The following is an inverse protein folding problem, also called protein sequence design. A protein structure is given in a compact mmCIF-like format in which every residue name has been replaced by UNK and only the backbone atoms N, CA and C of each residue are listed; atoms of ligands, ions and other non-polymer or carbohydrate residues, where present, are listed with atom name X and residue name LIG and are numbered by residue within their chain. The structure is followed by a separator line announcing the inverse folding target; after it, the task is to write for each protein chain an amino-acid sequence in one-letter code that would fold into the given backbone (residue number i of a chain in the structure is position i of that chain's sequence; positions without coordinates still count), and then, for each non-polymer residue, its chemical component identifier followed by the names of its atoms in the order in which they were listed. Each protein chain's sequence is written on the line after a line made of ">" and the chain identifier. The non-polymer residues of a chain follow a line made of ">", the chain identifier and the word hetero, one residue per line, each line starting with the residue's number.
data_IF_343142288954
#
_entry.id   IF_343142288954
#
_cell.length_a   1.000
_cell.length_b   1.000
_cell.length_c   1.000
_cell.angle_alpha   90.00
_cell.angle_beta   90.00
_cell.angle_gamma   90.00
#
_symmetry.space_group_name_H-M   'P 1'
#
loop_
_entity.id
_entity.type
_entity.pdbx_description
1 polymer ?
#
# COMPACT_ATOMS: atom_id res chain seq x y z
N UNK A 1 40.36 66.14 -4.72
CA UNK A 1 39.36 67.07 -4.19
C UNK A 1 39.06 66.07 -2.95
N UNK A 2 39.51 66.57 -1.14
CA UNK A 2 39.28 67.81 -0.66
C UNK A 2 37.61 68.12 -0.35
N UNK A 3 37.61 67.59 1.25
CA UNK A 3 37.88 67.68 2.56
C UNK A 3 36.91 66.48 2.77
N UNK A 4 37.43 65.79 4.24
CA UNK A 4 38.41 66.09 5.50
C UNK A 4 37.10 67.14 6.58
N UNK A 5 37.49 66.36 7.75
CA UNK A 5 36.97 67.02 8.89
C UNK A 5 36.03 65.35 9.95
N UNK A 6 36.08 64.86 10.89
CA UNK A 6 36.95 65.11 11.63
C UNK A 6 36.54 65.21 13.00
N UNK A 7 36.53 64.74 14.24
CA UNK A 7 36.36 64.87 15.49
C UNK A 7 35.53 63.97 16.75
N UNK A 8 36.73 62.62 17.22
CA UNK A 8 37.34 62.90 17.72
C UNK A 8 37.40 62.83 19.18
N UNK A 9 37.95 61.90 20.64
CA UNK A 9 38.08 61.67 21.66
C UNK A 9 37.08 61.87 22.53
N UNK A 10 37.19 61.25 23.86
CA UNK A 10 37.99 60.40 24.55
C UNK A 10 37.30 60.08 25.54
N UNK A 11 37.36 58.75 26.71
CA UNK A 11 37.77 58.83 27.62
C UNK A 11 38.28 57.44 28.58
N UNK A 12 39.07 57.14 29.36
CA UNK A 12 39.55 55.80 29.71
C UNK A 12 38.66 55.78 31.64
N UNK A 13 38.24 54.58 31.24
CA UNK A 13 38.47 54.23 32.96
C UNK A 13 37.92 54.44 34.11
N UNK A 14 37.22 53.98 35.33
CA UNK A 14 38.18 52.93 35.80
C UNK A 14 36.94 51.33 36.54
N UNK A 15 37.85 50.70 36.93
CA UNK A 15 37.49 49.35 37.40
C UNK A 15 36.65 49.59 38.96
N UNK A 16 35.53 48.88 39.20
CA UNK A 16 34.94 48.65 40.66
C UNK A 16 34.84 47.28 40.64
N UNK A 17 35.28 46.15 41.48
CA UNK A 17 35.28 45.11 42.00
C UNK A 17 34.43 45.67 43.21
N UNK A 18 32.82 45.48 43.09
CA UNK A 18 32.23 45.33 44.57
C UNK A 18 31.46 43.57 44.55
N UNK A 19 31.94 43.04 45.47
CA UNK A 19 32.10 41.84 46.05
C UNK A 19 30.79 42.07 46.73
N UNK A 20 29.46 41.61 46.09
CA UNK A 20 28.29 41.50 47.01
C UNK A 20 27.46 40.51 47.11
N UNK A 21 27.78 39.93 48.51
CA UNK A 21 26.91 38.72 49.34
C UNK A 21 25.44 38.78 49.45
N UNK A 22 24.52 37.89 48.55
CA UNK A 22 22.96 38.22 49.00
C UNK A 22 22.48 36.79 48.43
N UNK A 23 21.60 36.37 49.47
CA UNK A 23 20.72 35.23 49.21
C UNK A 23 19.53 35.19 48.54
N UNK A 24 19.10 34.18 47.34
CA UNK A 24 18.14 33.87 46.55
C UNK A 24 16.93 34.39 47.33
N UNK A 25 15.78 35.05 46.54
CA UNK A 25 14.70 33.64 46.39
C UNK A 25 14.61 34.09 44.52
N UNK A 26 14.09 32.61 44.04
CA UNK A 26 12.63 33.51 42.95
C UNK A 26 11.89 33.31 43.23
N UNK A 27 10.86 33.15 42.36
CA UNK A 27 10.39 33.07 41.26
C UNK A 27 9.96 34.24 40.37
N UNK A 28 10.01 34.54 38.97
CA UNK A 28 8.68 34.12 37.99
C UNK A 28 9.25 34.00 36.53
N UNK A 29 8.40 32.65 36.13
CA UNK A 29 8.58 32.06 34.97
C UNK A 29 7.73 32.91 34.51
N UNK A 30 8.28 33.41 33.01
CA UNK A 30 7.11 33.59 31.47
C UNK A 30 7.90 32.38 30.08
N UNK A 31 7.36 31.16 30.45
CA UNK A 31 7.63 30.59 29.20
C UNK A 31 6.84 31.57 27.68
N UNK A 32 8.12 31.39 26.54
CA UNK A 32 7.72 31.04 25.50
C UNK A 32 8.78 30.07 24.78
N UNK A 33 8.00 29.15 24.81
CA UNK A 33 7.88 27.82 23.94
C UNK A 33 7.48 28.28 22.28
N UNK A 34 9.09 28.30 21.88
CA UNK A 34 8.16 28.34 19.98
C UNK A 34 9.20 27.04 20.05
N UNK A 35 8.63 25.96 19.93
CA UNK A 35 8.86 24.81 19.06
C UNK A 35 8.72 25.06 17.93
N UNK A 36 9.35 24.14 16.82
CA UNK A 36 8.86 24.29 15.17
C UNK A 36 8.17 23.82 14.84
N UNK A 37 7.68 23.67 13.60
CA UNK A 37 6.77 23.29 13.03
C UNK A 37 6.65 21.81 12.73
N UNK A 38 5.03 21.31 13.19
CA UNK A 38 5.14 19.90 13.23
C UNK A 38 4.75 19.43 11.29
N UNK A 39 6.11 18.82 10.88
CA UNK A 39 5.68 18.54 9.28
C UNK A 39 5.76 16.84 9.71
N UNK A 40 4.98 16.15 10.34
CA UNK A 40 5.12 14.86 9.95
C UNK A 40 4.30 14.44 8.82
N UNK A 41 5.09 14.22 7.62
CA UNK A 41 4.69 13.14 6.70
C UNK A 41 4.64 12.07 7.22
N UNK A 42 3.35 11.28 7.40
CA UNK A 42 3.32 9.71 7.73
C UNK A 42 2.79 9.11 6.93
N UNK A 43 3.69 9.04 6.04
CA UNK A 43 4.57 7.57 5.34
C UNK A 43 3.69 6.57 5.51
N UNK A 44 2.55 5.94 5.66
CA UNK A 44 2.17 4.69 6.30
C UNK A 44 2.83 3.56 5.27
N UNK A 45 3.95 3.56 5.26
CA UNK A 45 4.61 2.52 4.92
C UNK A 45 4.45 1.57 5.93
N UNK A 46 2.92 0.66 5.20
CA UNK A 46 2.23 -0.55 5.65
C UNK A 46 2.79 -1.80 5.19
N UNK A 47 3.74 -1.85 5.63
CA UNK A 47 4.38 -3.67 5.92
C UNK A 47 4.01 -4.67 5.05
N UNK A 48 5.20 -4.62 4.01
CA UNK A 48 4.80 -5.85 3.03
C UNK A 48 5.61 -6.67 4.52
N UNK A 49 5.04 -8.10 5.25
CA UNK A 49 5.02 -9.17 5.76
C UNK A 49 5.32 -10.26 4.96
N UNK A 50 6.04 -10.83 4.03
CA UNK A 50 5.87 -11.62 3.10
C UNK A 50 5.72 -12.61 4.53
N UNK A 51 4.88 -13.24 4.63
CA UNK A 51 4.66 -14.71 5.86
C UNK A 51 4.25 -15.36 4.80
N UNK A 52 5.03 -16.22 4.50
CA UNK A 52 4.55 -17.40 3.66
C UNK A 52 3.90 -18.27 4.22
N UNK A 53 2.67 -18.01 4.33
CA UNK A 53 1.45 -18.44 5.33
C UNK A 53 1.92 -20.28 4.28
N UNK A 54 2.12 -20.99 5.73
CA UNK A 54 2.57 -22.36 5.71
C UNK A 54 1.66 -23.00 6.82
N UNK A 55 0.09 -22.43 5.52
CA UNK A 55 -0.75 -23.44 6.28
C UNK A 55 -1.23 -24.29 4.76
N UNK A 56 -0.19 -24.90 4.93
CA UNK A 56 -0.34 -26.55 4.14
C UNK A 56 -1.07 -27.54 4.99
N UNK A 57 -2.53 -26.82 4.74
CA UNK A 57 -3.25 -28.47 4.77
C UNK A 57 -2.67 -29.30 4.30
N UNK A 58 -2.88 -30.86 4.59
CA UNK A 58 -2.36 -31.56 3.53
C UNK A 58 -3.29 -31.46 2.06
N UNK A 59 -2.85 -30.60 1.36
CA UNK A 59 -3.68 -30.02 -0.24
C UNK A 59 -2.88 -30.06 -1.66
N UNK A 60 -3.77 -30.26 -2.43
CA UNK A 60 -3.10 -30.19 -3.44
C UNK A 60 -1.78 -29.41 -4.08
N UNK A 61 -0.71 -29.44 -4.66
CA UNK A 61 0.03 -28.79 -5.17
C UNK A 61 -0.43 -27.46 -5.66
N UNK A 62 -0.23 -26.36 -5.21
CA UNK A 62 -0.83 -24.91 -5.65
C UNK A 62 0.39 -23.95 -5.62
N UNK A 63 0.50 -22.83 -6.84
CA UNK A 63 1.05 -21.74 -6.82
C UNK A 63 0.36 -20.94 -5.62
N UNK A 64 0.81 -20.50 -4.58
CA UNK A 64 0.16 -18.85 -4.36
C UNK A 64 1.37 -17.48 -4.45
N UNK A 65 0.68 -16.32 -5.02
CA UNK A 65 1.53 -15.23 -5.06
C UNK A 65 0.78 -14.26 -4.50
N UNK A 66 1.33 -12.88 -3.76
CA UNK A 66 0.73 -11.86 -3.18
C UNK A 66 1.19 -10.65 -4.23
N UNK A 67 1.07 -9.34 -4.20
CA UNK A 67 1.82 -8.84 -4.95
C UNK A 67 1.02 -7.08 -4.58
N UNK A 68 1.91 -6.31 -3.95
CA UNK A 68 1.23 -5.09 -3.86
C UNK A 68 0.47 -3.83 -4.64
N UNK A 69 0.86 -3.98 -5.56
CA UNK A 69 0.45 -3.31 -7.16
C UNK A 69 0.58 -4.69 -8.26
N UNK A 70 -0.33 -3.96 -9.44
CA UNK A 70 -0.21 -5.09 -10.47
C UNK A 70 1.48 -4.93 -11.55
N UNK A 71 2.37 -3.78 -11.50
CA UNK A 71 3.28 -3.42 -11.71
C UNK A 71 4.22 -4.37 -10.92
N UNK A 72 4.54 -4.96 -9.61
CA UNK A 72 4.91 -5.66 -9.06
C UNK A 72 5.08 -7.71 -9.50
N UNK A 73 3.84 -7.08 -9.73
CA UNK A 73 3.47 -8.80 -10.78
C UNK A 73 4.71 -9.62 -11.70
N UNK A 74 5.15 -7.70 -12.87
CA UNK A 74 6.30 -8.32 -13.72
C UNK A 74 5.86 -9.16 -14.83
N UNK A 75 4.52 -9.06 -15.52
CA UNK A 75 3.88 -9.89 -16.17
C UNK A 75 3.22 -11.32 -15.48
N UNK A 76 3.15 -11.51 -14.41
CA UNK A 76 3.12 -13.26 -13.55
C UNK A 76 1.13 -13.12 -13.42
N UNK A 77 0.11 -11.83 -13.76
CA UNK A 77 -0.84 -11.78 -13.63
C UNK A 77 -1.40 -11.87 -15.20
N UNK A 78 -2.70 -12.15 -14.91
CA UNK A 78 -3.43 -11.89 -16.28
C UNK A 78 -3.15 -10.42 -16.80
N UNK A 79 -3.40 -10.29 -18.02
CA UNK A 79 -3.22 -8.95 -18.78
C UNK A 79 -4.53 -8.19 -18.98
N UNK A 80 -5.40 -8.43 -18.38
CA UNK A 80 -6.72 -8.23 -18.23
C UNK A 80 -6.87 -7.10 -17.17
N UNK A 81 -6.44 -7.63 -16.21
CA UNK A 81 -5.69 -7.10 -14.59
C UNK A 81 -5.80 -5.33 -15.23
N UNK A 82 -6.51 -4.59 -14.48
CA UNK A 82 -6.29 -3.30 -14.76
C UNK A 82 -4.80 -2.51 -14.34
N UNK A 83 -4.09 -1.76 -14.82
CA UNK A 83 -2.67 -1.68 -13.82
C UNK A 83 -3.07 -0.73 -12.80
N UNK A 84 -3.83 0.05 -11.98
CA UNK A 84 -4.22 0.09 -10.94
C UNK A 84 -4.69 -0.56 -10.47
N UNK A 85 -4.52 -1.67 -10.11
CA UNK A 85 -4.74 -3.27 -9.20
C UNK A 85 -3.94 -3.07 -8.13
N UNK A 86 -4.47 -2.94 -7.13
CA UNK A 86 -3.80 -3.74 -5.82
C UNK A 86 -4.20 -4.42 -5.57
N UNK A 87 -3.66 -4.80 -3.54
CA UNK A 87 -3.46 -6.39 -3.26
C UNK A 87 -4.26 -7.49 -4.17
N UNK A 88 -3.27 -7.31 -4.95
CA UNK A 88 -3.15 -8.72 -5.89
C UNK A 88 -2.54 -10.42 -5.22
N UNK A 89 -3.98 -10.95 -5.34
CA UNK A 89 -3.77 -12.36 -4.50
C UNK A 89 -4.03 -13.35 -5.85
N UNK A 90 -2.88 -14.24 -6.43
CA UNK A 90 -3.10 -15.27 -7.03
C UNK A 90 -3.20 -16.70 -6.56
N UNK A 91 -3.57 -17.70 -6.17
CA UNK A 91 -3.70 -19.12 -6.04
C UNK A 91 -3.60 -20.22 -7.64
N UNK A 92 -2.81 -20.64 -7.76
CA UNK A 92 -3.30 -21.84 -9.21
C UNK A 92 -2.78 -22.70 -9.15
N UNK A 93 -3.53 -24.06 -9.27
CA UNK A 93 -3.64 -25.53 -8.90
C UNK A 93 -2.37 -25.70 -10.14
N UNK A 94 -1.63 -26.68 -9.33
CA UNK A 94 -0.36 -27.30 -10.52
C UNK A 94 -1.12 -28.60 -10.70
N UNK A 95 -2.15 -29.15 -10.38
CA UNK A 95 -3.12 -30.32 -10.84
C UNK A 95 -3.91 -29.99 -11.93
N UNK A 96 -4.08 -28.77 -12.74
CA UNK A 96 -5.12 -28.06 -13.12
C UNK A 96 -6.31 -28.13 -13.12
N UNK A 97 -6.83 -27.52 -11.68
CA UNK A 97 -7.97 -27.78 -10.93
C UNK A 97 -8.59 -26.45 -10.83
N UNK A 98 -7.69 -25.25 -12.23
CA UNK A 98 -8.54 -24.18 -11.49
C UNK A 98 -7.40 -23.06 -11.24
N UNK A 99 -7.80 -21.71 -11.00
CA UNK A 99 -6.87 -20.80 -9.92
C UNK A 99 -7.94 -19.65 -9.77
N UNK A 100 -7.65 -19.19 -8.50
CA UNK A 100 -8.52 -18.27 -8.12
C UNK A 100 -7.70 -16.74 -7.89
N UNK A 101 -8.20 -15.88 -8.26
CA UNK A 101 -7.59 -14.32 -8.33
C UNK A 101 -8.24 -13.15 -7.26
N UNK A 102 -8.12 -12.56 -6.33
CA UNK A 102 -8.07 -11.31 -5.90
C UNK A 102 -7.61 -10.35 -6.71
N UNK A 103 -8.38 -8.87 -6.59
CA UNK A 103 -7.54 -7.89 -5.97
C UNK A 103 -8.41 -6.71 -6.37
N UNK A 104 -7.84 -5.08 -5.87
CA UNK A 104 -8.85 -3.78 -5.51
C UNK A 104 -8.09 -2.99 -6.82
N UNK A 105 -9.43 -2.26 -7.32
CA UNK A 105 -9.09 -1.49 -8.27
C UNK A 105 -10.23 -0.43 -8.37
N UNK A 106 -9.96 0.63 -9.09
CA UNK A 106 -10.83 1.77 -9.53
C UNK A 106 -11.19 1.86 -10.27
N UNK A 107 -10.88 1.32 -11.05
CA UNK A 107 -11.09 0.56 -13.08
C UNK A 107 -12.43 0.11 -12.24
N UNK A 108 -13.61 0.58 -12.83
CA UNK A 108 -15.03 -0.17 -12.53
C UNK A 108 -15.08 -1.23 -13.77
N UNK A 109 -16.06 -2.53 -13.24
CA UNK A 109 -15.86 -3.12 -13.85
C UNK A 109 -16.52 -3.59 -15.99
N UNK A 110 -17.57 -2.21 -15.95
CA UNK A 110 -17.62 -1.74 -16.94
C UNK A 110 -16.71 -1.57 -18.29
N UNK A 111 -15.55 -1.37 -17.87
CA UNK A 111 -14.15 -0.94 -18.46
C UNK A 111 -13.02 -1.68 -18.04
N UNK A 112 -13.28 -2.32 -17.60
CA UNK A 112 -12.24 -3.61 -17.41
C UNK A 112 -11.96 -4.73 -18.67
N UNK A 113 -12.83 -4.33 -19.67
CA UNK A 113 -12.89 -4.73 -21.23
C UNK A 113 -13.88 -6.03 -20.97
N UNK A 114 -13.96 -6.87 -19.87
CA UNK A 114 -14.59 -8.04 -19.70
C UNK A 114 -15.79 -8.14 -20.51
N UNK A 115 -16.26 -9.28 -20.52
CA UNK A 115 -17.72 -9.47 -21.15
C UNK A 115 -18.82 -10.11 -20.58
N UNK A 116 -19.91 -9.96 -20.34
CA UNK A 116 -21.09 -10.66 -19.53
C UNK A 116 -20.83 -12.66 -19.20
N UNK A 117 -20.87 -12.95 -18.15
CA UNK A 117 -20.54 -14.31 -18.05
C UNK A 117 -21.97 -15.01 -18.37
N UNK A 118 -21.64 -16.42 -18.67
CA UNK A 118 -22.87 -17.13 -18.76
C UNK A 118 -23.77 -17.82 -17.20
N UNK A 119 -24.97 -17.72 -17.32
CA UNK A 119 -25.62 -17.44 -16.55
C UNK A 119 -25.25 -19.23 -15.65
N UNK A 120 -24.97 -20.51 -16.24
CA UNK A 120 -24.73 -21.36 -15.26
C UNK A 120 -22.63 -21.64 -15.54
N UNK A 121 -22.33 -20.36 -15.48
CA UNK A 121 -20.81 -20.25 -15.05
C UNK A 121 -20.26 -21.11 -13.62
N UNK A 122 -19.08 -21.99 -14.02
CA UNK A 122 -18.65 -22.82 -12.95
C UNK A 122 -18.06 -22.23 -11.58
N UNK A 123 -18.74 -22.63 -10.93
CA UNK A 123 -18.31 -22.44 -9.45
C UNK A 123 -16.21 -22.92 -9.36
N UNK A 124 -15.67 -21.82 -8.67
CA UNK A 124 -13.93 -22.05 -8.53
C UNK A 124 -13.59 -23.34 -7.77
N UNK A 125 -13.01 -24.61 -8.18
CA UNK A 125 -12.82 -25.50 -7.34
C UNK A 125 -11.39 -25.41 -6.75
N UNK A 126 -10.69 -24.43 -6.92
CA UNK A 126 -9.94 -23.90 -5.98
C UNK A 126 -10.31 -23.13 -4.97
N UNK A 127 -9.50 -22.97 -3.53
CA UNK A 127 -10.06 -22.81 -2.81
C UNK A 127 -9.39 -22.18 -1.81
N UNK A 128 -9.39 -20.96 -0.94
CA UNK A 128 -8.43 -20.63 0.62
C UNK A 128 -9.26 -19.93 1.50
N UNK A 129 -8.65 -19.53 2.49
CA UNK A 129 -9.33 -18.78 3.37
C UNK A 129 -8.95 -17.39 3.05
N UNK A 130 -8.86 -16.88 1.85
CA UNK A 130 -9.31 -15.64 1.62
C UNK A 130 -10.53 -15.54 0.50
N UNK A 131 -10.81 -16.72 0.24
CA UNK A 131 -11.56 -16.41 -0.60
C UNK A 131 -13.43 -16.34 -0.06
N UNK A 132 -14.22 -15.63 -0.54
CA UNK A 132 -15.20 -15.36 -0.01
C UNK A 132 -16.08 -16.55 0.18
N UNK A 133 -16.88 -17.17 1.07
CA UNK A 133 -18.08 -18.27 1.26
C UNK A 133 -19.21 -17.72 1.56
N UNK A 134 -20.25 -17.75 1.09
CA UNK A 134 -20.31 -18.38 -0.44
C UNK A 134 -19.41 -17.70 -1.47
N UNK A 135 -19.12 -18.27 -2.41
CA UNK A 135 -18.29 -17.83 -3.62
C UNK A 135 -18.98 -17.11 -4.82
N UNK A 136 -18.88 -15.87 -5.21
CA UNK A 136 -19.32 -14.85 -5.84
C UNK A 136 -19.46 -15.68 -7.11
N UNK A 137 -20.85 -15.26 -7.49
CA UNK A 137 -21.63 -15.72 -9.11
C UNK A 137 -20.29 -14.98 -9.78
N UNK A 138 -20.00 -15.86 -11.37
CA UNK A 138 -19.55 -14.86 -12.13
C UNK A 138 -20.52 -14.09 -12.87
N UNK A 139 -20.34 -12.59 -12.72
CA UNK A 139 -20.88 -11.81 -13.53
C UNK A 139 -20.80 -11.32 -15.11
N UNK A 140 -18.72 -11.76 -14.88
CA UNK A 140 -18.14 -11.06 -16.09
C UNK A 140 -17.50 -12.19 -16.62
N UNK A 141 -17.26 -12.44 -17.72
CA UNK A 141 -15.68 -13.05 -18.16
C UNK A 141 -14.66 -12.49 -19.23
N UNK A 142 -13.63 -12.39 -18.68
CA UNK A 142 -12.68 -11.80 -18.65
C UNK A 142 -11.50 -12.35 -19.43
N UNK A 143 -10.37 -11.93 -20.17
CA UNK A 143 -9.60 -12.75 -21.19
C UNK A 143 -9.24 -14.13 -20.46
N UNK A 144 -9.01 -14.77 -21.62
CA UNK A 144 -8.53 -16.10 -21.15
C UNK A 144 -9.58 -17.74 -20.56
N UNK A 145 -10.03 -16.69 -20.57
CA UNK A 145 -11.78 -17.59 -19.80
C UNK A 145 -11.29 -17.20 -18.58
N UNK A 146 -11.23 -16.27 -17.48
CA UNK A 146 -11.54 -16.16 -16.46
C UNK A 146 -12.41 -15.60 -16.37
N UNK A 147 -13.40 -16.15 -15.13
CA UNK A 147 -15.14 -15.77 -14.89
C UNK A 147 -14.42 -14.76 -13.45
N UNK A 148 -15.43 -13.75 -14.02
CA UNK A 148 -15.11 -12.66 -12.19
C UNK A 148 -16.61 -12.08 -11.76
N UNK A 149 -16.19 -11.32 -10.62
CA UNK A 149 -17.03 -11.05 -10.24
C UNK A 149 -16.64 -9.74 -9.41
N UNK A 150 -17.24 -8.24 -9.37
CA UNK A 150 -17.05 -7.14 -8.68
C UNK A 150 -17.70 -7.16 -7.73
N UNK A 151 -17.17 -6.77 -6.56
CA UNK A 151 -17.83 -6.48 -5.24
C UNK A 151 -17.02 -5.06 -4.98
N UNK A 152 -17.96 -3.81 -4.65
CA UNK A 152 -17.09 -2.93 -4.70
C UNK A 152 -15.98 -2.37 -5.70
N UNK A 153 -14.98 -2.04 -4.69
CA UNK A 153 -13.95 -1.65 -5.22
C UNK A 153 -12.70 -3.14 -5.46
N UNK A 154 -13.37 -4.97 -4.98
CA UNK A 154 -12.90 -5.51 -5.09
C UNK A 154 -13.52 -6.62 -6.12
N UNK A 155 -12.67 -7.21 -6.71
CA UNK A 155 -13.04 -7.95 -7.82
C UNK A 155 -12.54 -9.85 -7.96
N UNK A 156 -13.50 -10.95 -7.59
CA UNK A 156 -12.82 -12.06 -7.64
C UNK A 156 -12.99 -12.50 -8.59
N UNK A 157 -11.80 -13.02 -8.78
CA UNK A 157 -11.85 -13.58 -10.56
C UNK A 157 -11.41 -15.41 -10.42
N UNK A 158 -11.73 -16.08 -11.16
CA UNK A 158 -11.21 -17.40 -11.24
C UNK A 158 -11.08 -18.13 -12.47
N UNK A 159 -10.62 -19.09 -12.48
CA UNK A 159 -10.25 -19.95 -13.61
C UNK A 159 -10.74 -21.64 -13.36
N UNK A 160 -11.94 -22.15 -14.00
CA UNK A 160 -12.45 -23.01 -14.17
C UNK A 160 -11.31 -23.91 -14.43
N UNK A 161 -11.55 -25.35 -13.86
CA UNK A 161 -10.99 -26.98 -13.89
C UNK A 161 -10.77 -27.34 -15.44
N UNK A 162 -9.40 -27.16 -16.34
CA UNK A 162 -9.21 -27.96 -17.28
C UNK A 162 -9.19 -26.25 -18.49
N UNK A 163 -9.36 -25.09 -18.23
CA UNK A 163 -8.78 -24.22 -18.35
C UNK A 163 -7.42 -23.94 -19.05
N UNK A 164 -7.84 -23.86 -20.73
CA UNK A 164 -6.62 -23.82 -21.13
C UNK A 164 -5.46 -22.92 -20.90
N UNK A 165 -5.85 -21.82 -20.14
CA UNK A 165 -4.91 -20.86 -19.95
C UNK A 165 -3.82 -21.76 -18.75
N UNK A 166 -4.51 -22.37 -18.35
CA UNK A 166 -3.33 -23.77 -16.99
C UNK A 166 -2.64 -24.74 -17.60
N UNK A 167 -2.85 -24.65 -19.05
CA UNK A 167 -1.72 -25.51 -20.09
C UNK A 167 -0.40 -25.17 -19.75
N UNK A 168 0.23 -25.50 -18.98
CA UNK A 168 1.89 -25.15 -18.71
C UNK A 168 2.85 -26.22 -18.93
#
# INVERSE_FOLDING_TARGET
>A
MLRDHGRGLAADAPRTTLRWTGSMPRPRSVRAIAAAPLAVLLVLALGGCGAASTVGGMTTPADARIYATAADADGRIPTWIPADATDVRIKTSLRGEGAILEFRSATPADRMGCEAAPADAPAPSVQDTWWPDPSPAAAMTCGDGWLAAADGDAVHAWLPKGSRALDL
#
